data_IF_844667857337
#
_entry.id   IF_844667857337
#
_cell.length_a   1.000
_cell.length_b   1.000
_cell.length_c   1.000
_cell.angle_alpha   90.00
_cell.angle_beta   90.00
_cell.angle_gamma   90.00
#
_symmetry.space_group_name_H-M   'P 1'
#
loop_
_entity.id
_entity.type
_entity.pdbx_description
1 polymer ?
#
# COMPACT_ATOMS: atom_id res chain seq x y z
N UNK A 1 45.86 -11.89 -83.00
CA UNK A 1 44.47 -12.73 -82.45
C UNK A 1 44.16 -12.89 -80.94
N UNK A 2 43.55 -12.09 -80.05
CA UNK A 2 42.90 -12.43 -78.97
C UNK A 2 41.77 -13.11 -78.60
N UNK A 3 41.70 -14.25 -77.84
CA UNK A 3 41.02 -14.44 -76.76
C UNK A 3 40.46 -14.76 -75.38
N UNK A 4 40.88 -13.91 -74.96
CA UNK A 4 40.22 -13.78 -73.67
C UNK A 4 38.97 -14.77 -73.30
N UNK A 5 38.96 -15.83 -72.87
CA UNK A 5 37.66 -16.59 -72.34
C UNK A 5 37.21 -15.96 -71.38
N UNK A 6 36.39 -14.85 -70.85
CA UNK A 6 35.67 -14.44 -69.42
C UNK A 6 34.69 -16.00 -69.09
N UNK A 7 35.65 -16.42 -67.60
CA UNK A 7 34.95 -17.21 -66.76
C UNK A 7 34.00 -16.39 -66.36
N UNK A 8 32.35 -17.25 -66.41
CA UNK A 8 31.31 -16.83 -65.77
C UNK A 8 31.49 -17.03 -64.03
N UNK A 9 31.85 -16.18 -63.64
CA UNK A 9 31.36 -15.80 -61.75
C UNK A 9 30.29 -16.21 -61.73
N UNK A 10 29.93 -17.69 -61.16
CA UNK A 10 28.84 -17.65 -61.17
C UNK A 10 28.80 -18.17 -59.49
N UNK A 11 27.94 -16.48 -59.05
CA UNK A 11 27.41 -16.65 -58.08
C UNK A 11 26.72 -17.39 -57.26
N UNK A 12 27.12 -18.08 -56.76
CA UNK A 12 26.09 -18.92 -56.06
C UNK A 12 26.48 -18.48 -54.42
N UNK A 13 25.25 -17.30 -54.13
CA UNK A 13 24.82 -17.02 -53.06
C UNK A 13 23.96 -18.58 -52.04
N UNK A 14 24.53 -19.01 -51.34
CA UNK A 14 23.59 -19.94 -50.76
C UNK A 14 22.13 -19.38 -50.17
N UNK A 15 20.77 -19.25 -50.87
CA UNK A 15 20.39 -19.06 -50.54
C UNK A 15 19.60 -19.52 -48.66
N UNK A 16 20.07 -18.88 -48.18
CA UNK A 16 19.61 -18.86 -46.73
C UNK A 16 18.27 -19.07 -46.18
N UNK A 17 18.04 -20.69 -46.19
CA UNK A 17 16.89 -21.15 -46.02
C UNK A 17 16.17 -20.83 -45.01
N UNK A 18 15.28 -19.96 -44.51
CA UNK A 18 14.53 -19.82 -43.87
C UNK A 18 14.31 -20.91 -42.33
N UNK A 19 15.14 -21.05 -41.95
CA UNK A 19 14.67 -22.08 -40.76
C UNK A 19 14.16 -21.40 -39.76
N UNK A 20 12.87 -21.82 -39.95
CA UNK A 20 11.52 -21.53 -38.77
C UNK A 20 11.58 -21.55 -37.72
N UNK A 21 12.12 -20.96 -36.41
CA UNK A 21 12.33 -21.75 -35.29
C UNK A 21 11.40 -22.47 -34.79
N UNK A 22 11.99 -23.44 -34.47
CA UNK A 22 11.23 -24.94 -33.47
C UNK A 22 10.09 -24.18 -32.56
N UNK A 23 8.97 -24.85 -32.53
CA UNK A 23 7.95 -24.07 -31.78
C UNK A 23 7.77 -24.07 -30.70
N UNK A 24 8.93 -25.00 -29.79
CA UNK A 24 9.27 -24.55 -28.41
C UNK A 24 9.84 -23.31 -28.22
N UNK A 25 10.61 -22.67 -29.19
CA UNK A 25 10.98 -21.57 -28.76
C UNK A 25 10.11 -20.59 -29.17
N UNK A 26 9.16 -20.82 -29.75
CA UNK A 26 7.87 -19.48 -29.54
C UNK A 26 7.01 -19.96 -28.14
N UNK A 27 6.96 -21.14 -28.05
CA UNK A 27 5.74 -21.21 -27.04
C UNK A 27 6.63 -20.30 -25.49
N UNK A 28 7.69 -21.06 -25.33
CA UNK A 28 8.32 -20.41 -24.29
C UNK A 28 8.60 -18.35 -24.11
N UNK A 29 8.96 -18.03 -25.20
CA UNK A 29 8.66 -16.71 -25.76
C UNK A 29 7.25 -16.26 -25.14
N UNK A 30 6.43 -16.18 -25.59
CA UNK A 30 5.24 -16.53 -25.26
C UNK A 30 4.71 -16.20 -24.05
N UNK A 31 4.92 -17.64 -23.35
CA UNK A 31 5.31 -17.48 -21.73
C UNK A 31 5.85 -16.67 -21.40
N UNK A 32 7.01 -15.90 -21.40
CA UNK A 32 7.85 -15.18 -21.17
C UNK A 32 7.30 -13.81 -20.63
N UNK A 33 6.77 -13.53 -22.37
CA UNK A 33 6.13 -12.02 -22.87
C UNK A 33 5.00 -12.45 -21.51
N UNK A 34 3.87 -13.17 -21.41
CA UNK A 34 2.94 -13.29 -20.36
C UNK A 34 3.15 -13.03 -19.03
N UNK A 35 4.08 -13.60 -18.43
CA UNK A 35 4.82 -13.48 -17.15
C UNK A 35 5.33 -12.17 -17.30
N UNK A 36 6.29 -11.27 -17.99
CA UNK A 36 6.57 -9.86 -17.93
C UNK A 36 5.20 -8.83 -18.25
N UNK A 37 4.76 -8.87 -18.68
CA UNK A 37 3.29 -8.69 -18.78
C UNK A 37 2.45 -8.65 -17.90
N UNK A 38 2.15 -9.41 -16.72
CA UNK A 38 1.42 -9.58 -15.97
C UNK A 38 2.29 -8.80 -14.23
N UNK A 39 3.70 -9.09 -14.45
CA UNK A 39 4.36 -8.26 -13.74
C UNK A 39 4.32 -6.61 -13.69
N UNK A 40 4.35 -6.19 -15.31
CA UNK A 40 4.08 -5.01 -15.26
C UNK A 40 3.11 -4.27 -14.71
N UNK A 41 1.83 -5.32 -15.46
CA UNK A 41 0.49 -4.88 -14.98
C UNK A 41 0.06 -4.89 -13.61
N UNK A 42 0.73 -5.94 -12.46
CA UNK A 42 0.83 -5.57 -11.34
C UNK A 42 1.89 -4.53 -10.44
N UNK A 43 2.75 -4.86 -10.99
CA UNK A 43 3.66 -3.12 -10.61
C UNK A 43 2.70 -2.29 -10.80
N UNK A 44 2.04 -1.66 -12.05
CA UNK A 44 1.80 -0.24 -12.34
C UNK A 44 0.24 0.02 -11.52
N UNK A 45 -0.13 -1.64 -10.89
CA UNK A 45 -1.25 -1.53 -10.01
C UNK A 45 -1.04 -0.86 -8.23
N UNK A 46 0.10 -1.61 -7.81
CA UNK A 46 0.59 -0.83 -6.82
C UNK A 46 1.29 0.26 -6.78
N UNK A 47 1.51 0.86 -7.93
CA UNK A 47 2.01 2.20 -8.15
C UNK A 47 0.92 3.08 -8.55
N UNK A 48 -0.34 3.14 -9.17
CA UNK A 48 -1.57 3.63 -9.09
C UNK A 48 -2.15 3.48 -7.83
N UNK A 49 -1.94 2.92 -6.92
CA UNK A 49 -2.75 3.19 -5.39
C UNK A 49 -1.34 3.51 -4.49
N UNK A 50 -0.53 3.57 -4.81
CA UNK A 50 0.38 4.49 -4.50
C UNK A 50 -0.07 6.10 -4.66
N UNK A 51 -0.04 6.00 -5.90
CA UNK A 51 0.02 7.55 -6.17
C UNK A 51 -1.85 8.18 -5.95
N UNK A 52 -2.89 7.12 -5.67
CA UNK A 52 -4.11 7.26 -5.37
C UNK A 52 -3.74 7.80 -3.48
N UNK A 53 -3.06 6.93 -2.88
CA UNK A 53 -3.06 6.93 -2.02
C UNK A 53 -2.32 8.38 -1.12
N UNK A 54 -1.84 8.99 -1.93
CA UNK A 54 -0.71 9.92 -1.43
C UNK A 54 -1.99 11.34 -2.34
N UNK A 55 -2.42 11.18 -2.79
CA UNK A 55 -3.59 12.24 -2.87
C UNK A 55 -4.77 12.43 -2.47
N UNK A 56 -5.16 10.92 -1.64
CA UNK A 56 -6.18 10.45 -0.77
C UNK A 56 -5.68 11.00 1.08
N UNK A 57 -4.08 11.20 0.86
CA UNK A 57 -3.68 11.68 2.17
C UNK A 57 -3.63 12.75 2.27
N UNK A 58 -3.50 13.63 1.37
CA UNK A 58 -3.39 15.02 1.15
C UNK A 58 -4.57 15.76 0.90
N UNK A 59 -5.78 15.28 0.77
CA UNK A 59 -7.37 15.15 0.81
C UNK A 59 -7.75 15.65 2.29
N UNK A 60 -7.29 14.51 2.79
CA UNK A 60 -7.35 14.30 4.08
C UNK A 60 -6.96 14.99 5.13
N UNK A 61 -5.37 15.15 5.03
CA UNK A 61 -4.64 16.40 5.87
C UNK A 61 -5.52 18.04 5.31
N UNK A 62 -5.97 18.43 4.43
CA UNK A 62 -6.92 19.02 4.24
C UNK A 62 -7.94 19.62 4.55
N UNK A 63 -8.70 18.78 5.26
CA UNK A 63 -9.91 18.73 6.51
C UNK A 63 -9.06 19.14 8.02
N UNK A 64 -9.95 20.30 8.20
CA UNK A 64 -9.81 20.85 9.46
C UNK A 64 -10.89 20.39 10.38
N UNK A 65 -10.69 20.15 11.68
CA UNK A 65 -11.62 19.39 12.75
C UNK A 65 -11.88 20.90 13.36
N UNK A 66 -13.67 20.45 13.26
CA UNK A 66 -14.38 21.65 14.13
C UNK A 66 -14.42 22.97 13.10
N UNK A 67 -14.52 22.50 11.56
CA UNK A 67 -13.90 23.87 10.68
C UNK A 67 -14.85 23.05 9.39
N UNK A 68 -13.95 22.28 8.72
CA UNK A 68 -14.37 21.79 7.78
C UNK A 68 -16.15 21.18 7.91
N UNK A 69 -17.43 21.45 7.24
CA UNK A 69 -18.96 21.07 7.05
C UNK A 69 -18.60 19.54 6.84
N UNK A 70 -19.20 18.77 7.34
CA UNK A 70 -20.11 17.51 7.02
C UNK A 70 -20.25 17.37 5.22
N UNK A 71 -20.74 18.18 4.59
CA UNK A 71 -21.10 18.35 3.34
C UNK A 71 -19.52 18.06 2.72
N UNK A 72 -18.47 19.41 3.23
CA UNK A 72 -17.36 19.32 2.60
C UNK A 72 -16.36 18.25 2.37
N UNK A 73 -16.32 17.19 3.78
CA UNK A 73 -15.82 16.24 3.87
C UNK A 73 -16.56 15.23 3.04
N UNK A 74 -17.89 15.17 2.95
CA UNK A 74 -18.66 14.17 2.24
C UNK A 74 -18.63 14.42 0.41
N UNK A 75 -18.43 15.70 0.48
CA UNK A 75 -17.78 16.05 -1.27
C UNK A 75 -16.08 15.11 -1.12
N UNK A 76 -15.24 15.17 -0.67
CA UNK A 76 -14.18 14.24 -0.65
C UNK A 76 -14.39 12.91 -1.07
N UNK A 77 -14.68 12.28 0.43
CA UNK A 77 -15.65 11.18 0.06
C UNK A 77 -15.81 10.57 -1.06
N UNK A 78 -17.18 11.53 -1.78
CA UNK A 78 -18.04 11.10 -2.74
C UNK A 78 -16.80 10.84 -4.21
N UNK A 79 -15.71 11.95 -4.32
CA UNK A 79 -14.75 11.84 -5.49
C UNK A 79 -14.20 10.22 -4.84
N UNK A 80 -14.41 9.23 -3.72
CA UNK A 80 -13.70 7.84 -4.24
C UNK A 80 -14.26 6.97 -4.03
N UNK A 81 -15.37 7.06 -4.10
CA UNK A 81 -16.45 6.17 -4.50
C UNK A 81 -16.39 4.69 -5.40
N UNK A 82 -15.69 5.67 -6.55
CA UNK A 82 -15.52 5.12 -7.83
C UNK A 82 -14.13 3.90 -7.56
N UNK A 83 -13.57 4.02 -6.41
CA UNK A 83 -12.46 3.61 -5.79
C UNK A 83 -11.70 2.49 -5.10
N UNK A 84 -13.15 2.15 -4.05
CA UNK A 84 -13.70 1.30 -3.25
C UNK A 84 -14.95 1.42 -2.70
N UNK A 85 -15.27 0.31 -1.92
CA UNK A 85 -16.58 -0.20 -0.91
C UNK A 85 -15.83 1.19 0.29
N UNK A 86 -17.00 2.23 0.34
CA UNK A 86 -17.04 3.27 1.40
C UNK A 86 -18.47 2.31 2.54
N UNK A 87 -17.81 2.40 3.87
CA UNK A 87 -18.33 2.08 4.76
C UNK A 87 -19.09 3.56 5.24
N UNK A 88 -20.63 4.15 5.14
CA UNK A 88 -20.61 5.05 6.20
C UNK A 88 -21.70 4.37 7.28
N UNK A 89 -21.09 5.29 8.47
CA UNK A 89 -22.12 4.38 9.73
C UNK A 89 -22.28 5.52 10.55
N UNK A 90 -24.02 5.64 10.97
CA UNK A 90 -24.66 7.00 11.21
C UNK A 90 -24.89 6.39 12.67
N UNK A 91 -24.68 6.70 13.94
CA UNK A 91 -25.27 6.26 15.08
C UNK A 91 -25.32 8.05 16.05
N UNK A 92 -26.11 7.65 17.13
CA UNK A 92 -26.56 8.89 17.92
C UNK A 92 -25.23 9.59 18.27
N UNK A 93 -23.91 9.63 18.28
CA UNK A 93 -22.78 10.30 18.49
C UNK A 93 -22.12 10.39 17.41
N UNK A 94 -23.07 10.41 15.89
CA UNK A 94 -22.50 11.29 14.82
C UNK A 94 -22.52 10.09 13.39
N UNK A 95 -21.94 10.40 12.91
CA UNK A 95 -21.34 9.21 11.96
C UNK A 95 -19.91 9.46 11.32
N UNK A 96 -19.52 8.15 10.95
CA UNK A 96 -18.38 7.39 10.34
C UNK A 96 -18.46 7.16 8.94
N UNK A 97 -17.26 7.54 8.23
CA UNK A 97 -17.05 7.10 7.16
C UNK A 97 -15.92 6.49 6.55
N UNK A 98 -15.55 5.68 5.86
CA UNK A 98 -14.72 5.24 5.61
C UNK A 98 -14.00 4.88 4.06
N UNK A 99 -13.26 5.27 3.77
CA UNK A 99 -12.65 5.15 2.14
C UNK A 99 -11.58 3.84 2.55
N UNK A 100 -11.48 2.76 1.86
CA UNK A 100 -10.48 1.69 1.77
C UNK A 100 -9.98 1.36 -0.40
N UNK A 101 -8.92 1.91 -0.02
CA UNK A 101 -8.23 1.71 -1.23
C UNK A 101 -7.67 0.61 -1.16
N UNK A 102 -7.43 -0.97 -1.59
CA UNK A 102 -6.96 -2.28 -2.19
C UNK A 102 -6.49 -2.18 -2.86
N UNK A 103 -5.11 -3.32 -3.13
CA UNK A 103 -4.91 -3.63 -3.81
C UNK A 103 -3.87 -5.80 -3.09
N UNK A 104 -4.73 -6.03 -3.50
CA UNK A 104 -4.63 -7.65 -3.32
C UNK A 104 -3.74 -8.00 -4.49
N UNK A 105 -3.05 -9.50 -4.11
CA UNK A 105 -1.93 -10.06 -5.16
C UNK A 105 -3.25 -11.62 -5.11
N UNK A 106 -3.34 -11.83 -6.57
CA UNK A 106 -3.87 -13.20 -6.73
C UNK A 106 -3.62 -14.29 -5.91
N UNK A 107 -4.68 -15.01 -5.34
CA UNK A 107 -4.95 -16.03 -4.44
C UNK A 107 -3.07 -16.80 -4.77
N UNK A 108 -2.65 -17.39 -5.78
CA UNK A 108 -1.19 -18.24 -6.05
C UNK A 108 -0.38 -16.97 -5.42
N UNK A 109 -0.11 -15.93 -5.70
CA UNK A 109 0.51 -15.06 -4.93
C UNK A 109 0.37 -14.80 -3.73
N UNK A 110 -0.48 -15.36 -2.79
CA UNK A 110 -0.54 -14.85 -1.56
C UNK A 110 -0.61 -16.44 -0.57
N UNK A 111 -0.28 -16.42 0.32
CA UNK A 111 -0.39 -17.07 1.22
C UNK A 111 -1.85 -17.66 2.05
N UNK A 112 -3.47 -17.77 2.10
CA UNK A 112 -4.24 -17.85 2.56
C UNK A 112 -3.97 -19.29 3.35
N UNK A 113 -4.26 -18.79 4.71
CA UNK A 113 -4.68 -20.61 5.28
C UNK A 113 -3.32 -21.13 5.98
N UNK A 114 -3.71 -21.94 6.78
CA UNK A 114 -2.93 -22.80 8.12
C UNK A 114 -1.85 -23.67 6.90
N UNK A 115 -1.79 -23.94 6.02
CA UNK A 115 -1.15 -24.71 5.00
C UNK A 115 -0.01 -24.11 4.81
N UNK A 116 1.29 -25.53 5.40
CA UNK A 116 2.67 -24.77 5.48
C UNK A 116 3.30 -25.01 4.30
N UNK A 117 4.42 -23.68 4.10
CA UNK A 117 5.44 -23.58 3.52
C UNK A 117 5.98 -23.53 2.43
N UNK A 118 5.39 -24.25 0.90
CA UNK A 118 6.38 -23.92 0.22
C UNK A 118 5.60 -23.23 -1.26
N UNK A 119 4.93 -22.80 -0.91
CA UNK A 119 4.38 -21.61 -2.12
C UNK A 119 5.45 -20.50 -2.83
N UNK A 120 6.46 -21.45 -3.49
CA UNK A 120 7.36 -20.82 -4.01
C UNK A 120 6.66 -19.36 -5.00
N UNK A 121 5.65 -19.51 -5.70
CA UNK A 121 5.35 -18.40 -6.26
C UNK A 121 4.98 -16.88 -5.30
N UNK A 122 4.45 -17.22 -4.27
CA UNK A 122 4.85 -16.36 -3.41
C UNK A 122 6.26 -15.74 -2.97
N UNK A 123 7.00 -16.45 -2.87
CA UNK A 123 8.54 -16.33 -2.61
C UNK A 123 8.85 -15.49 -3.88
N UNK A 124 8.44 -15.85 -5.30
CA UNK A 124 8.75 -15.15 -6.46
C UNK A 124 8.54 -13.58 -6.15
N UNK A 125 6.79 -13.64 -5.96
CA UNK A 125 6.39 -12.25 -5.63
C UNK A 125 7.34 -11.30 -4.73
N UNK A 126 7.15 -11.81 -3.81
CA UNK A 126 8.69 -10.93 -2.53
C UNK A 126 9.69 -10.87 -3.35
N UNK A 127 10.55 -11.62 -3.95
CA UNK A 127 11.67 -11.11 -4.65
C UNK A 127 11.44 -10.35 -6.11
N UNK A 128 10.54 -9.95 -6.44
CA UNK A 128 10.02 -9.00 -7.84
C UNK A 128 9.03 -7.92 -7.10
N UNK A 129 9.65 -7.49 -5.89
CA UNK A 129 8.78 -6.19 -5.47
C UNK A 129 7.37 -5.93 -4.89
N UNK A 130 6.75 -7.31 -5.45
CA UNK A 130 5.51 -7.21 -5.79
C UNK A 130 4.52 -7.99 -3.65
N UNK A 131 3.63 -7.02 -3.63
CA UNK A 131 2.89 -7.05 -2.28
C UNK A 131 1.35 -6.68 -2.22
N UNK A 132 0.70 -7.29 -1.54
CA UNK A 132 -0.81 -6.75 -0.79
C UNK A 132 -0.49 -5.32 -0.56
N UNK A 133 -1.24 -4.48 -0.35
CA UNK A 133 -1.52 -3.54 0.48
C UNK A 133 -2.76 -2.91 0.80
N UNK A 134 -2.98 -2.07 1.51
CA UNK A 134 -4.03 -1.75 1.87
C UNK A 134 -4.21 0.01 2.58
N UNK A 135 -5.06 0.92 1.72
CA UNK A 135 -4.99 2.09 2.78
C UNK A 135 -6.27 3.01 2.92
N UNK A 136 -6.58 2.64 3.94
CA UNK A 136 -7.88 3.65 4.49
C UNK A 136 -8.06 5.28 4.82
N UNK A 137 -8.41 5.76 4.67
CA UNK A 137 -9.52 7.25 5.22
C UNK A 137 -10.30 7.06 6.00
N UNK A 138 -10.92 7.73 7.10
CA UNK A 138 -11.70 7.59 8.30
C UNK A 138 -12.14 9.11 7.89
N UNK A 139 -13.26 9.72 8.22
CA UNK A 139 -13.88 11.06 8.72
C UNK A 139 -14.76 10.39 9.26
N UNK A 140 -14.90 10.95 10.75
CA UNK A 140 -16.25 11.05 11.61
C UNK A 140 -16.75 12.47 11.63
N UNK A 141 -17.82 12.45 11.77
CA UNK A 141 -18.89 13.76 11.80
C UNK A 141 -19.70 14.07 12.71
N UNK A 142 -19.87 15.08 13.60
CA UNK A 142 -21.01 15.45 14.72
C UNK A 142 -21.65 16.75 14.25
N UNK A 143 -22.65 16.83 14.37
CA UNK A 143 -23.70 18.21 14.35
C UNK A 143 -23.12 19.14 12.98
N UNK A 144 -23.05 17.92 12.07
CA UNK A 144 -22.74 18.98 10.86
C UNK A 144 -21.03 19.42 10.67
N UNK A 145 -20.50 19.16 11.13
CA UNK A 145 -18.72 19.24 11.26
C UNK A 145 -17.79 18.19 11.47
N UNK A 146 -16.75 17.96 11.20
CA UNK A 146 -15.84 16.95 11.44
C UNK A 146 -15.24 17.54 12.67
N UNK A 147 -15.35 16.07 13.33
CA UNK A 147 -14.58 16.02 14.63
C UNK A 147 -13.77 14.60 14.71
N UNK A 148 -13.12 14.29 13.91
CA UNK A 148 -12.50 13.18 13.38
C UNK A 148 -11.95 12.75 12.14
N UNK A 149 -10.57 12.55 12.19
CA UNK A 149 -9.79 11.97 10.44
C UNK A 149 -9.11 11.03 10.87
N UNK A 150 -8.87 10.32 10.32
CA UNK A 150 -7.96 8.93 10.13
C UNK A 150 -7.59 9.09 8.95
N UNK A 151 -5.74 8.39 9.05
CA UNK A 151 -5.59 7.49 7.67
C UNK A 151 -5.04 6.60 8.24
N UNK A 152 -4.60 5.16 7.72
CA UNK A 152 -4.01 4.54 7.71
C UNK A 152 -3.18 3.55 6.82
N UNK A 153 -2.17 2.45 6.87
CA UNK A 153 -1.50 2.30 5.72
C UNK A 153 -1.58 0.87 6.14
N UNK A 154 -1.50 -0.04 5.45
CA UNK A 154 -1.20 -1.58 5.74
C UNK A 154 -0.53 -1.88 4.52
N UNK A 155 0.95 -2.88 4.74
CA UNK A 155 1.24 -3.45 3.69
C UNK A 155 1.88 -4.90 4.29
N UNK A 156 1.41 -5.93 3.68
CA UNK A 156 1.82 -7.57 3.80
C UNK A 156 3.46 -7.48 3.80
N UNK A 157 3.86 -7.84 4.84
CA UNK A 157 5.43 -7.99 5.04
C UNK A 157 6.30 -9.17 3.99
N UNK A 158 7.42 -9.43 3.67
CA UNK A 158 8.20 -10.39 3.26
C UNK A 158 7.58 -11.67 3.26
N UNK A 159 7.34 -12.79 2.68
CA UNK A 159 7.26 -14.00 2.73
C UNK A 159 8.16 -14.88 3.68
N UNK A 160 9.01 -14.51 3.26
CA UNK A 160 10.23 -14.84 4.20
C UNK A 160 9.86 -14.70 6.24
N UNK A 161 9.12 -13.62 6.16
CA UNK A 161 8.86 -12.98 8.03
C UNK A 161 7.62 -13.47 8.39
N UNK A 162 6.62 -14.81 7.47
CA UNK A 162 5.46 -14.76 7.14
C UNK A 162 5.72 -16.26 8.53
N UNK A 163 6.35 -16.49 8.86
CA UNK A 163 6.96 -18.00 10.14
C UNK A 163 7.16 -17.67 11.19
N UNK A 164 7.33 -16.29 11.44
CA UNK A 164 8.09 -15.92 12.17
C UNK A 164 6.86 -15.31 13.19
N UNK A 165 5.67 -14.64 13.10
CA UNK A 165 4.33 -14.18 13.56
C UNK A 165 3.21 -14.80 13.80
N UNK A 166 3.27 -16.50 14.04
CA UNK A 166 2.00 -16.73 13.93
C UNK A 166 0.99 -17.23 12.45
N UNK A 167 -0.40 -17.45 13.47
CA UNK A 167 -1.53 -18.07 12.16
C UNK A 167 -1.48 -16.94 10.89
N UNK A 168 -1.87 -15.24 11.39
CA UNK A 168 -1.95 -14.40 10.60
C UNK A 168 -1.11 -13.75 10.04
N UNK A 169 -1.12 -13.69 8.25
CA UNK A 169 -0.39 -12.85 7.69
C UNK A 169 0.14 -11.97 7.83
N UNK A 170 1.22 -11.66 8.73
CA UNK A 170 1.81 -10.28 9.21
C UNK A 170 1.80 -8.91 8.03
N UNK A 171 1.17 -8.19 8.50
CA UNK A 171 1.65 -6.80 7.83
C UNK A 171 2.36 -5.49 8.87
N UNK A 172 2.62 -4.97 8.20
CA UNK A 172 3.11 -3.30 8.62
C UNK A 172 1.81 -2.85 8.59
N UNK A 173 1.03 -2.07 9.48
CA UNK A 173 0.07 -1.35 10.11
C UNK A 173 0.57 -0.34 10.92
N UNK A 174 -0.29 0.88 10.24
CA UNK A 174 0.63 2.28 10.84
C UNK A 174 -1.04 3.05 10.62
N UNK A 175 -1.50 3.74 11.58
CA UNK A 175 -2.72 4.21 11.88
C UNK A 175 -2.39 5.61 12.54
N UNK A 176 -3.01 6.84 11.99
CA UNK A 176 -2.59 8.03 12.47
C UNK A 176 -4.28 8.54 12.42
N UNK A 177 -4.19 9.48 13.70
CA UNK A 177 -5.99 9.75 13.67
C UNK A 177 -5.98 10.78 14.55
N UNK A 178 -6.45 12.11 14.02
CA UNK A 178 -6.58 13.05 14.71
C UNK A 178 -8.02 13.45 15.00
N UNK A 179 -8.21 13.56 16.47
CA UNK A 179 -9.71 13.08 17.43
C UNK A 179 -9.77 14.80 18.02
N UNK A 180 -11.12 15.38 18.04
CA UNK A 180 -11.54 16.19 18.99
C UNK A 180 -11.35 15.82 20.38
N UNK A 181 -11.32 14.65 21.01
CA UNK A 181 -11.23 14.32 21.78
C UNK A 181 -10.75 12.58 21.72
N UNK A 182 -9.93 12.07 22.91
CA UNK A 182 -9.87 10.84 23.22
C UNK A 182 -10.89 10.46 23.58
N UNK A 183 -10.94 9.03 23.56
CA UNK A 183 -11.98 7.67 23.91
C UNK A 183 -11.59 7.39 25.17
N UNK A 184 -12.48 7.04 25.84
CA UNK A 184 -12.60 6.58 27.30
C UNK A 184 -11.43 5.32 26.96
N UNK A 185 -11.56 4.69 26.53
CA UNK A 185 -11.24 3.40 26.00
C UNK A 185 -9.33 3.82 25.64
N UNK A 186 -9.44 4.73 24.69
CA UNK A 186 -7.77 5.06 24.22
C UNK A 186 -6.81 5.35 25.69
N UNK A 187 -7.72 6.22 26.79
CA UNK A 187 -7.07 6.67 28.28
C UNK A 187 -6.95 5.58 28.87
N UNK A 188 -8.11 5.08 29.45
CA UNK A 188 -7.74 3.33 29.80
C UNK A 188 -6.62 2.82 29.60
N UNK A 189 -6.35 2.62 28.59
CA UNK A 189 -5.36 1.14 27.65
C UNK A 189 -3.46 1.88 27.55
N UNK A 190 -3.76 3.48 27.85
CA UNK A 190 -2.29 3.84 27.30
C UNK A 190 -2.11 5.10 28.43
N UNK A 191 -1.07 5.14 28.81
CA UNK A 191 -0.55 6.85 29.38
C UNK A 191 -0.29 8.08 28.85
N UNK A 192 -0.70 9.15 28.57
CA UNK A 192 -0.79 9.80 27.42
C UNK A 192 0.53 10.50 27.21
N UNK A 193 1.51 9.99 25.92
CA UNK A 193 2.90 10.58 25.89
C UNK A 193 2.78 11.70 25.95
N UNK A 194 2.22 12.35 25.57
CA UNK A 194 1.79 14.07 25.88
C UNK A 194 0.58 14.43 26.56
N UNK A 195 0.11 15.87 26.53
CA UNK A 195 -1.03 16.00 27.05
C UNK A 195 -2.16 15.61 26.02
N UNK A 196 -1.87 16.19 24.83
CA UNK A 196 -2.48 15.68 23.66
C UNK A 196 -2.04 15.00 22.25
N UNK A 197 -1.52 13.87 22.93
CA UNK A 197 -1.05 12.91 21.52
C UNK A 197 -0.77 11.44 22.98
N UNK A 198 -0.83 10.07 22.28
CA UNK A 198 -1.38 9.25 22.72
C UNK A 198 -0.67 7.91 21.58
N UNK A 199 0.24 7.72 21.80
CA UNK A 199 0.94 6.60 21.00
C UNK A 199 0.28 5.16 21.56
N UNK A 200 0.37 4.38 20.68
CA UNK A 200 0.51 2.64 21.20
C UNK A 200 0.86 1.73 20.20
N UNK A 201 1.62 0.89 20.62
CA UNK A 201 1.98 -0.30 19.67
C UNK A 201 1.09 -1.58 20.05
N UNK A 202 -0.22 -1.96 19.17
CA UNK A 202 -0.82 -2.93 19.60
C UNK A 202 -0.62 -4.36 19.50
N UNK A 203 -0.82 -5.43 20.54
CA UNK A 203 -0.35 -6.75 20.79
C UNK A 203 -0.86 -7.51 18.90
N UNK A 204 0.26 -7.83 17.88
CA UNK A 204 0.10 -8.52 16.77
C UNK A 204 0.80 -8.27 15.93
N UNK A 205 0.69 -8.32 14.62
CA UNK A 205 2.12 -8.42 13.63
C UNK A 205 1.44 -6.81 13.27
N UNK A 206 2.26 -6.01 13.72
CA UNK A 206 2.67 -4.73 13.56
C UNK A 206 1.72 -3.41 13.74
N UNK A 207 0.82 -3.17 14.42
CA UNK A 207 0.15 -1.98 14.96
C UNK A 207 0.83 -0.78 15.28
N UNK A 208 1.07 -0.11 14.91
CA UNK A 208 2.00 1.34 15.05
C UNK A 208 0.56 2.80 15.29
N UNK A 209 -0.07 3.03 16.44
CA UNK A 209 -1.32 3.95 16.11
C UNK A 209 -0.53 5.29 16.62
N UNK A 210 -1.14 6.22 16.30
CA UNK A 210 -0.96 7.63 16.76
C UNK A 210 -2.49 8.12 16.82
N UNK A 211 -2.97 8.41 18.20
CA UNK A 211 -3.76 9.41 18.33
C UNK A 211 -3.64 10.89 18.70
N UNK A 212 -3.71 11.71 18.25
CA UNK A 212 -3.52 13.27 18.81
C UNK A 212 -4.97 14.08 18.57
N UNK A 213 -4.85 15.57 19.18
CA UNK A 213 -6.05 16.23 19.24
C UNK A 213 -5.12 17.53 18.32
N UNK A 214 -5.68 18.48 17.99
CA UNK A 214 -6.19 19.65 17.88
C UNK A 214 -5.01 21.12 18.18
N UNK A 215 -5.11 20.53 19.43
CA UNK A 215 -4.35 21.50 20.39
C UNK A 215 -2.83 21.18 20.37
N UNK A 216 -2.63 19.99 19.46
CA UNK A 216 -0.24 19.82 19.40
C UNK A 216 -0.24 20.75 18.77
N UNK A 217 0.82 21.77 18.97
CA UNK A 217 1.68 22.01 17.17
C UNK A 217 1.47 21.70 16.23
N UNK A 218 1.25 22.73 15.25
CA UNK A 218 0.92 22.18 13.87
C UNK A 218 1.96 21.78 12.83
N UNK A 219 3.58 22.26 13.85
CA UNK A 219 3.96 21.17 12.96
C UNK A 219 4.76 19.67 13.63
N UNK A 220 3.60 19.31 14.49
CA UNK A 220 3.88 17.58 15.19
C UNK A 220 2.82 17.07 14.25
N UNK A 221 1.43 17.84 14.64
CA UNK A 221 0.40 17.19 13.52
C UNK A 221 0.85 17.09 12.03
N UNK A 222 1.52 17.98 11.36
CA UNK A 222 2.42 17.33 10.27
C UNK A 222 2.92 16.53 10.27
N UNK A 223 3.89 16.53 11.08
CA UNK A 223 4.68 15.02 11.33
C UNK A 223 4.32 13.90 11.62
N UNK A 224 2.76 13.70 12.52
CA UNK A 224 1.92 12.66 12.52
C UNK A 224 1.16 12.09 11.09
N UNK A 225 1.04 12.65 10.41
CA UNK A 225 0.72 12.97 9.26
C UNK A 225 1.59 12.60 8.25
N UNK A 226 2.58 12.43 8.21
CA UNK A 226 3.23 12.34 7.24
C UNK A 226 4.09 10.94 6.90
N UNK A 227 2.96 10.44 5.92
CA UNK A 227 2.95 8.91 5.75
C UNK A 227 4.13 8.52 4.25
N UNK A 228 5.27 7.91 4.62
CA UNK A 228 6.11 7.11 3.92
C UNK A 228 4.83 6.26 3.00
N UNK A 229 4.45 6.77 1.51
CA UNK A 229 4.10 5.63 1.14
C UNK A 229 5.01 4.87 0.19
N UNK A 230 5.98 4.75 0.28
CA UNK A 230 6.96 4.07 -0.75
C UNK A 230 6.90 2.53 -0.66
N UNK A 231 6.87 2.38 0.65
CA UNK A 231 6.33 1.00 1.38
C UNK A 231 5.50 -0.21 -0.04
N UNK A 232 4.44 1.00 -0.40
CA UNK A 232 3.57 -0.02 -1.57
C UNK A 232 4.02 -0.48 -2.49
N UNK A 233 5.04 0.18 -3.23
CA UNK A 233 5.09 -0.21 -4.71
C UNK A 233 6.90 -0.25 -4.59
N UNK A 234 7.95 0.16 -3.61
CA UNK A 234 9.41 -0.19 -3.41
C UNK A 234 9.29 -1.36 -4.07
N UNK A 235 10.93 -1.54 -4.47
CA UNK A 235 11.36 -3.00 -4.35
C UNK A 235 11.28 -3.87 -3.38
N UNK A 236 12.27 -2.89 -2.13
CA UNK A 236 13.08 -3.66 -0.91
C UNK A 236 11.85 -3.35 0.11
N UNK A 237 10.74 -4.18 0.23
CA UNK A 237 9.92 -4.21 1.44
C UNK A 237 10.49 -3.33 2.92
N UNK A 238 9.63 -2.84 3.22
CA UNK A 238 9.20 -2.24 4.30
C UNK A 238 9.48 -3.39 5.77
N UNK A 239 10.50 -3.08 6.59
CA UNK A 239 10.58 -4.49 8.01
C UNK A 239 9.99 -3.74 8.95
N UNK A 240 9.70 -1.90 9.03
CA UNK A 240 9.59 -1.40 10.20
C UNK A 240 8.73 -0.49 10.37
N UNK A 241 7.32 -0.15 11.05
CA UNK A 241 6.44 0.95 11.16
C UNK A 241 7.10 2.21 10.93
N UNK A 242 8.42 2.50 11.54
CA UNK A 242 8.91 3.57 11.65
C UNK A 242 9.42 4.31 9.95
N UNK A 243 9.55 3.17 8.95
CA UNK A 243 9.49 3.75 7.43
C UNK A 243 8.39 3.89 7.09
N UNK A 244 7.21 3.78 7.92
CA UNK A 244 5.91 4.12 6.74
C UNK A 244 5.42 5.58 7.82
N UNK A 245 5.75 5.66 9.17
CA UNK A 245 5.82 6.71 9.65
C UNK A 245 6.44 6.91 10.64
N UNK A 246 7.30 7.59 10.77
CA UNK A 246 8.77 7.85 11.65
C UNK A 246 8.05 8.38 12.71
N UNK A 247 7.64 9.48 12.67
CA UNK A 247 7.56 10.14 14.24
C UNK A 247 6.44 9.56 14.90
N UNK A 248 5.70 8.74 15.13
CA UNK A 248 5.36 7.65 15.52
C UNK A 248 5.91 6.59 16.39
N UNK A 249 7.15 6.26 15.34
CA UNK A 249 7.97 5.31 15.89
C UNK A 249 8.96 5.75 16.98
N UNK A 250 9.36 7.12 16.90
CA UNK A 250 10.15 8.04 17.85
C UNK A 250 9.46 7.99 19.31
N UNK A 251 8.69 8.35 19.31
CA UNK A 251 7.44 8.37 20.27
C UNK A 251 7.12 7.15 21.02
N UNK A 252 7.19 6.20 20.14
CA UNK A 252 7.41 4.82 20.67
C UNK A 252 8.22 4.43 21.59
N UNK A 253 9.52 4.96 20.96
CA UNK A 253 10.58 4.82 21.76
C UNK A 253 11.07 5.92 23.12
N UNK A 254 10.62 6.83 23.10
CA UNK A 254 10.39 7.55 24.49
C UNK A 254 9.89 7.18 25.36
N UNK A 255 8.70 6.26 24.86
CA UNK A 255 7.86 5.86 26.33
C UNK A 255 7.92 4.35 27.02
N UNK A 256 8.60 3.80 25.71
CA UNK A 256 9.57 2.07 26.41
C UNK A 256 11.15 1.89 26.39
#
# INVERSE_FOLDING_TARGET
MVRHSLLPIRDKYPTRGKRRPPVRVLVAAAILALLCGTWVALYVQQRTLQSRAETLLAAVQRVKLGTTSSADAQAVIATWYQFGPVGTTCGPDGCSSVIRLRHTLPGPLTRHGERPANNQLAGLADHLGLRGSAVSAGLKYKNGVVTGKAFSVEVMLPFRDWLVRGEFVPNLAVLSNETAAFTEDELQHVLPTRPYCVVRRMKGPGSLSISFMPQEPADRQAQYMDFRLSCISQFTPCNQESQILPAASELVNETF
#
